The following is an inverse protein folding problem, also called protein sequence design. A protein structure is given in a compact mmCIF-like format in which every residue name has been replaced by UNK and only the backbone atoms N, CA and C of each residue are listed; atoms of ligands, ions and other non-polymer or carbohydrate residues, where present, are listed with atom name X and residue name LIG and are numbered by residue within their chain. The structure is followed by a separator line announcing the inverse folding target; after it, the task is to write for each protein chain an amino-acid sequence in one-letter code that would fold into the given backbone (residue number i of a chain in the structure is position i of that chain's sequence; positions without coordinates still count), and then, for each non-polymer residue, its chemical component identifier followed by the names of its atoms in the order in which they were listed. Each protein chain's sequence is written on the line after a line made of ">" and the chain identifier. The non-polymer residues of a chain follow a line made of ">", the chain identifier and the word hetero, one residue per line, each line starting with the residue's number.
data_IF_951617730802
#
_entry.id   IF_951617730802
#
_cell.length_a   1.000
_cell.length_b   1.000
_cell.length_c   1.000
_cell.angle_alpha   90.00
_cell.angle_beta   90.00
_cell.angle_gamma   90.00
#
_symmetry.space_group_name_H-M   'P 1'
#
loop_
_entity.id
_entity.type
_entity.pdbx_description
1 polymer ?
#
# COMPACT_ATOMS: atom_id res chain seq x y z
N UNK A 1 1.64 7.96 -25.75
CA UNK A 1 1.75 6.42 -24.68
C UNK A 1 0.36 6.42 -23.98
N UNK A 2 -0.60 5.11 -24.12
CA UNK A 2 -1.60 4.73 -23.71
C UNK A 2 -1.57 4.24 -22.29
N UNK A 3 -2.30 5.16 -21.73
CA UNK A 3 -2.72 4.83 -19.75
C UNK A 3 -2.20 3.05 -19.77
N UNK A 4 -1.36 2.56 -19.12
CA UNK A 4 -1.87 1.22 -18.36
C UNK A 4 -2.16 1.40 -17.46
N UNK A 5 -3.48 0.42 -17.38
CA UNK A 5 -4.09 -0.13 -16.38
C UNK A 5 -3.54 0.23 -15.08
N UNK A 6 -4.56 0.50 -13.51
CA UNK A 6 -3.87 1.11 -12.37
C UNK A 6 -4.75 -0.10 -11.25
N UNK A 7 -4.41 -0.37 -10.58
CA UNK A 7 -5.43 -1.07 -9.09
C UNK A 7 -5.26 -0.42 -7.92
N UNK A 8 -6.19 -0.33 -7.28
CA UNK A 8 -6.10 0.34 -6.04
C UNK A 8 -4.91 -0.15 -5.28
N UNK A 9 -4.45 0.81 -4.37
CA UNK A 9 -3.18 0.20 -3.14
C UNK A 9 -3.87 1.02 -1.71
N UNK A 10 -3.26 0.53 -0.86
CA UNK A 10 -3.26 1.22 0.13
C UNK A 10 -2.40 2.26 0.21
N UNK A 11 -2.65 3.58 0.61
CA UNK A 11 -2.21 4.70 0.87
C UNK A 11 -1.54 4.65 2.06
N UNK A 12 -0.62 5.49 2.30
CA UNK A 12 0.46 5.97 3.11
C UNK A 12 -0.01 6.90 3.98
N UNK A 13 -0.26 7.27 5.48
CA UNK A 13 -0.39 8.92 6.07
C UNK A 13 0.47 9.16 6.68
N UNK A 14 1.60 10.37 6.86
CA UNK A 14 2.24 10.81 7.45
C UNK A 14 1.62 11.95 7.65
N UNK A 15 1.66 12.69 9.10
CA UNK A 15 1.60 13.78 9.56
C UNK A 15 2.24 14.55 10.25
N UNK A 16 2.76 15.65 10.43
CA UNK A 16 3.97 16.54 10.87
C UNK A 16 3.52 18.34 11.46
N UNK A 17 3.71 18.50 12.90
CA UNK A 17 3.41 19.74 13.26
C UNK A 17 4.34 20.07 12.70
N UNK A 18 4.22 21.65 12.21
CA UNK A 18 4.90 22.92 11.22
C UNK A 18 6.13 23.15 12.29
N UNK A 19 5.75 23.16 13.67
CA UNK A 19 6.28 23.56 14.54
C UNK A 19 7.49 22.70 15.24
N UNK A 20 7.17 21.28 15.19
CA UNK A 20 7.89 20.46 15.52
C UNK A 20 6.80 19.79 16.70
N UNK A 21 5.77 20.49 17.15
CA UNK A 21 5.92 19.94 18.48
C UNK A 21 5.04 18.66 18.51
N UNK A 22 5.15 17.70 18.50
CA UNK A 22 4.73 16.31 18.39
C UNK A 22 3.72 16.32 19.58
N UNK A 23 3.63 16.65 21.11
CA UNK A 23 2.87 16.64 22.05
C UNK A 23 1.62 17.66 21.91
N UNK A 24 2.28 18.87 21.77
CA UNK A 24 0.78 19.27 20.73
C UNK A 24 -0.05 18.83 19.79
N UNK A 25 0.62 18.11 18.82
CA UNK A 25 0.10 17.78 17.84
C UNK A 25 -1.05 16.21 18.32
N UNK A 26 -0.30 15.50 18.94
CA UNK A 26 -1.13 14.45 19.81
C UNK A 26 -2.32 14.84 20.68
N UNK A 27 -2.11 15.95 21.44
CA UNK A 27 -3.57 16.19 21.98
C UNK A 27 -4.61 17.22 21.13
N UNK A 28 -3.97 17.60 20.08
CA UNK A 28 -4.72 18.44 19.15
C UNK A 28 -5.64 17.14 18.64
N UNK A 29 -5.12 16.14 17.79
CA UNK A 29 -5.67 15.01 17.51
C UNK A 29 -6.86 14.29 17.90
N UNK A 30 -6.50 14.25 19.55
CA UNK A 30 -7.65 13.70 20.46
C UNK A 30 -8.36 14.50 20.76
N UNK A 31 -8.11 16.09 20.29
CA UNK A 31 -9.25 16.99 20.75
C UNK A 31 -10.41 16.82 19.62
N UNK A 32 -9.55 16.99 18.86
CA UNK A 32 -10.59 17.21 16.97
C UNK A 32 -11.04 15.37 16.91
N UNK A 33 -10.82 14.21 17.74
CA UNK A 33 -11.64 12.90 17.66
C UNK A 33 -13.15 13.22 18.12
N UNK A 34 -14.23 13.74 17.13
CA UNK A 34 -15.40 14.27 17.44
C UNK A 34 -16.62 13.41 16.76
N UNK A 35 -17.63 13.48 17.12
CA UNK A 35 -18.37 12.84 16.36
C UNK A 35 -18.21 10.92 16.19
N UNK A 36 -17.91 10.52 14.98
CA UNK A 36 -17.69 9.30 14.74
C UNK A 36 -16.45 9.35 14.89
N UNK A 37 -15.42 10.43 15.46
CA UNK A 37 -13.94 9.51 15.90
C UNK A 37 -13.93 9.57 17.45
N UNK A 38 -13.32 8.68 18.19
CA UNK A 38 -12.98 8.42 19.16
C UNK A 38 -11.87 8.11 19.74
N UNK A 39 -11.09 8.95 20.98
CA UNK A 39 -9.75 8.51 21.18
C UNK A 39 -9.70 7.11 22.10
N UNK A 40 -8.78 5.80 21.42
CA UNK A 40 -9.34 4.32 21.88
C UNK A 40 -7.93 4.60 23.13
N UNK A 41 -8.14 4.78 24.15
CA UNK A 41 -7.29 4.37 24.98
C UNK A 41 -7.06 2.66 25.66
N UNK A 42 -8.34 2.01 25.20
CA UNK A 42 -7.90 0.67 25.01
C UNK A 42 -6.83 -0.26 24.47
N UNK A 43 -7.14 0.34 23.02
CA UNK A 43 -5.90 -0.60 22.40
C UNK A 43 -4.77 0.19 22.60
N UNK A 44 -4.59 1.56 22.80
CA UNK A 44 -3.16 2.28 23.29
C UNK A 44 -2.39 1.30 24.65
N UNK A 45 -3.37 0.98 25.88
CA UNK A 45 -3.43 0.33 26.95
C UNK A 45 -2.76 -1.39 26.33
N UNK A 46 -3.59 -2.15 25.46
CA UNK A 46 -3.48 -3.36 25.13
C UNK A 46 -1.72 -3.46 24.07
N UNK A 47 -1.41 -2.02 23.62
CA UNK A 47 -0.59 -2.10 23.08
C UNK A 47 0.87 -2.18 23.57
N UNK A 48 0.82 -1.38 24.74
CA UNK A 48 1.81 -0.97 25.65
C UNK A 48 2.07 -2.46 26.47
N UNK A 49 0.87 -3.24 26.77
CA UNK A 49 0.58 -4.41 27.68
C UNK A 49 1.52 -5.60 26.91
N UNK A 50 1.97 -5.56 25.40
CA UNK A 50 2.68 -6.31 24.68
C UNK A 50 3.95 -5.57 24.23
N UNK A 51 4.18 -5.06 24.81
CA UNK A 51 5.60 -4.37 24.17
C UNK A 51 6.00 -3.50 23.31
N UNK A 52 4.84 -3.38 22.57
CA UNK A 52 4.97 -2.74 21.13
C UNK A 52 4.83 -1.13 20.98
N UNK A 53 5.12 -0.58 22.54
CA UNK A 53 5.20 0.66 22.17
C UNK A 53 5.36 1.30 23.74
N UNK A 54 6.17 2.17 24.24
CA UNK A 54 6.01 3.03 24.97
C UNK A 54 5.55 3.49 25.85
N UNK A 55 4.68 3.69 27.24
CA UNK A 55 3.80 4.84 27.46
C UNK A 55 4.23 6.25 26.89
N UNK A 56 2.89 6.66 26.14
CA UNK A 56 2.78 8.11 25.46
C UNK A 56 3.37 8.30 24.43
N UNK A 57 3.49 7.12 23.50
CA UNK A 57 3.70 7.14 22.01
C UNK A 57 2.76 6.64 21.46
N UNK A 58 2.47 5.53 21.40
CA UNK A 58 1.28 4.93 20.23
C UNK A 58 0.11 6.13 20.69
N UNK A 59 -0.48 6.53 19.74
CA UNK A 59 -2.27 7.17 19.66
C UNK A 59 -2.62 6.02 18.68
N UNK A 60 -4.17 5.63 19.31
CA UNK A 60 -5.16 5.07 18.96
C UNK A 60 -6.31 5.69 18.50
N UNK A 61 -6.86 5.86 17.39
CA UNK A 61 -7.75 6.23 17.13
C UNK A 61 -9.40 5.49 17.04
N UNK A 62 -10.14 5.61 16.91
CA UNK A 62 -11.63 4.51 17.10
C UNK A 62 -12.31 5.59 16.04
N UNK A 63 -12.65 5.13 14.82
CA UNK A 63 -14.01 5.19 14.05
C UNK A 63 -15.44 4.84 14.19
N UNK A 64 -16.46 5.23 14.94
CA UNK A 64 -17.90 4.10 14.16
C UNK A 64 -17.96 3.71 12.89
N UNK A 65 -18.85 3.15 12.69
CA UNK A 65 -19.18 2.74 11.33
C UNK A 65 -20.57 3.18 10.87
N UNK A 66 -20.62 3.48 9.82
CA UNK A 66 -21.81 4.07 8.83
C UNK A 66 -21.92 3.43 7.24
N UNK A 67 -23.25 4.03 6.94
CA UNK A 67 -23.42 3.29 5.54
C UNK A 67 -22.43 3.18 4.40
N UNK A 68 -21.26 4.31 4.63
CA UNK A 68 -20.18 4.22 3.53
C UNK A 68 -19.25 3.48 3.52
N UNK A 69 -18.93 3.85 5.35
CA UNK A 69 -17.37 3.90 5.90
C UNK A 69 -17.41 2.84 7.03
N UNK A 70 -16.49 1.83 7.12
CA UNK A 70 -16.58 0.61 8.01
C UNK A 70 -16.35 1.19 9.43
N UNK A 71 -16.39 1.04 10.84
CA UNK A 71 -16.04 0.59 12.15
C UNK A 71 -14.28 0.19 11.64
N UNK A 72 -13.87 1.09 12.14
CA UNK A 72 -12.16 0.78 12.28
C UNK A 72 -11.57 1.74 13.73
N UNK A 73 -10.08 1.05 13.58
CA UNK A 73 -9.54 1.85 14.82
C UNK A 73 -7.93 2.15 13.45
N UNK A 74 -7.86 3.25 14.14
CA UNK A 74 -6.24 3.52 12.83
C UNK A 74 -5.48 3.90 14.25
N UNK A 75 -4.43 3.18 14.10
CA UNK A 75 -3.05 3.64 15.27
C UNK A 75 -2.30 4.44 14.08
N UNK A 76 -1.06 5.41 14.73
CA UNK A 76 -0.19 5.92 14.70
C UNK A 76 0.70 5.82 15.42
N UNK A 77 1.99 5.97 15.07
CA UNK A 77 3.52 5.97 15.73
C UNK A 77 3.90 6.87 15.64
N UNK A 78 4.89 7.78 16.60
CA UNK A 78 5.78 8.76 16.21
C UNK A 78 6.62 8.54 15.05
N UNK A 79 6.86 9.64 14.37
CA UNK A 79 7.82 9.54 13.04
C UNK A 79 8.70 11.12 13.12
N UNK A 80 9.80 10.70 13.03
CA UNK A 80 10.67 11.66 12.73
C UNK A 80 10.70 12.91 14.30
N UNK A 81 11.03 14.11 14.28
CA UNK A 81 10.88 15.48 14.94
C UNK A 81 9.11 15.67 14.90
N UNK A 82 8.26 15.10 15.59
CA UNK A 82 7.31 15.77 16.28
C UNK A 82 5.83 15.09 15.47
N UNK A 83 6.33 14.42 14.16
CA UNK A 83 5.26 13.44 13.63
C UNK A 83 4.67 12.84 13.81
N UNK A 84 3.71 12.04 13.03
CA UNK A 84 2.77 10.49 13.20
C UNK A 84 2.63 9.94 11.79
N UNK A 85 2.67 8.83 11.68
CA UNK A 85 2.58 7.92 10.77
C UNK A 85 1.24 7.18 11.23
N UNK A 86 0.21 6.98 10.36
CA UNK A 86 -0.38 5.65 10.43
C UNK A 86 -0.04 4.70 10.06
N UNK A 87 0.54 3.58 10.84
CA UNK A 87 1.06 2.34 10.61
C UNK A 87 -0.05 1.05 10.31
N UNK A 88 -1.22 1.31 10.86
CA UNK A 88 -2.25 0.18 10.64
C UNK A 88 -3.24 1.21 10.97
N UNK A 89 -5.04 0.32 9.98
CA UNK A 89 -6.42 0.65 10.24
C UNK A 89 -6.67 -0.91 9.71
N UNK A 90 -7.26 -0.99 11.17
CA UNK A 90 -7.81 -2.51 11.39
C UNK A 90 -9.31 -2.29 11.58
N UNK A 91 -10.30 -2.88 10.66
CA UNK A 91 -11.69 -3.01 11.09
C UNK A 91 -12.30 -3.82 12.64
N UNK A 92 -13.06 -3.37 12.85
CA UNK A 92 -13.96 -3.29 13.99
C UNK A 92 -14.95 -4.45 14.12
N UNK A 93 -15.21 -4.81 13.17
CA UNK A 93 -16.70 -5.51 12.68
C UNK A 93 -16.23 -6.59 11.10
N UNK A 94 -15.37 -6.36 10.54
CA UNK A 94 -15.29 -6.57 9.26
C UNK A 94 -13.63 -7.62 9.33
N UNK A 95 -13.57 -9.30 8.88
CA UNK A 95 -12.48 -9.62 8.84
C UNK A 95 -11.13 -9.25 8.42
N UNK A 96 -11.42 -7.87 7.27
CA UNK A 96 -10.01 -7.63 6.43
C UNK A 96 -11.43 -6.41 5.95
N UNK A 97 -10.35 -5.21 5.81
CA UNK A 97 -10.82 -3.96 4.78
C UNK A 97 -9.84 -4.39 3.40
N UNK A 98 -10.87 -4.13 2.23
CA UNK A 98 -10.36 -3.90 0.95
C UNK A 98 -9.40 -2.37 1.28
N UNK A 99 -8.35 -2.40 -0.31
CA UNK A 99 -8.19 -1.11 -0.33
C UNK A 99 -8.78 0.13 -0.32
N UNK A 100 -10.04 0.07 -1.04
CA UNK A 100 -11.24 1.12 -0.92
C UNK A 100 -11.30 1.83 0.27
N UNK A 101 -12.18 0.86 1.29
CA UNK A 101 -12.82 0.79 2.48
C UNK A 101 -11.22 1.33 3.77
N UNK A 102 -10.02 0.72 3.36
CA UNK A 102 -9.36 1.31 4.27
C UNK A 102 -8.70 2.56 3.88
N UNK A 103 -8.35 3.21 2.39
CA UNK A 103 -8.27 4.56 2.35
C UNK A 103 -9.69 5.19 2.13
N UNK A 104 -10.69 4.88 2.23
CA UNK A 104 -12.07 5.87 2.35
C UNK A 104 -11.99 6.02 4.20
N UNK A 105 -11.29 5.49 5.09
CA UNK A 105 -10.92 5.44 6.72
C UNK A 105 -10.30 6.37 6.35
N UNK A 106 -8.90 6.24 5.95
CA UNK A 106 -7.83 7.35 5.93
C UNK A 106 -8.42 8.75 5.69
N UNK A 107 -9.30 9.01 4.62
CA UNK A 107 -9.78 10.45 3.80
C UNK A 107 -10.32 10.45 4.93
N UNK A 108 -11.56 9.71 5.46
CA UNK A 108 -12.55 10.46 6.68
C UNK A 108 -11.40 11.14 7.88
N UNK A 109 -10.43 10.22 7.97
CA UNK A 109 -9.87 10.82 9.18
C UNK A 109 -9.03 12.17 8.65
N UNK A 110 -8.45 12.73 7.82
CA UNK A 110 -7.99 13.71 7.13
C UNK A 110 -9.10 14.54 7.32
N UNK A 111 -9.97 14.25 6.87
CA UNK A 111 -11.09 15.62 6.57
C UNK A 111 -11.67 15.73 8.31
N UNK A 112 -11.91 14.82 8.82
CA UNK A 112 -12.57 15.01 10.15
C UNK A 112 -11.61 15.50 11.54
N UNK A 113 -10.72 15.22 11.45
CA UNK A 113 -9.50 14.59 12.48
C UNK A 113 -8.05 15.81 12.30
N UNK A 114 -7.47 15.13 10.98
CA UNK A 114 -6.47 15.54 10.81
C UNK A 114 -6.36 17.33 10.58
N UNK A 115 -7.37 17.55 9.15
CA UNK A 115 -7.09 18.75 8.86
C UNK A 115 -7.58 20.01 10.23
N UNK A 116 -8.55 19.94 10.57
CA UNK A 116 -9.23 20.69 12.25
C UNK A 116 -7.96 20.89 12.95
N UNK A 117 -7.11 19.93 13.14
CA UNK A 117 -5.71 20.20 14.25
C UNK A 117 -5.36 21.73 14.41
N UNK A 118 -5.01 21.97 15.46
CA UNK A 118 -4.21 23.42 15.26
C UNK A 118 -2.91 23.08 16.04
N UNK A 119 -2.24 23.65 16.76
CA UNK A 119 -0.96 24.25 15.04
C UNK A 119 -1.33 23.62 13.53
N UNK A 120 -1.32 24.13 12.69
CA UNK A 120 -0.95 23.48 11.24
C UNK A 120 -0.38 22.54 11.11
N UNK A 121 -0.56 21.72 10.35
CA UNK A 121 -0.02 20.35 10.37
C UNK A 121 0.47 19.91 8.77
N UNK A 122 1.39 19.45 8.52
CA UNK A 122 2.09 18.85 6.81
C UNK A 122 1.19 17.17 7.27
N UNK A 123 0.59 17.25 5.56
CA UNK A 123 -0.43 16.25 5.79
C UNK A 123 0.16 15.77 4.13
N UNK A 124 0.95 14.21 4.73
CA UNK A 124 1.24 13.77 3.44
C UNK A 124 0.68 12.03 2.93
N UNK A 125 -0.26 12.24 2.52
CA UNK A 125 -1.14 10.94 1.73
C UNK A 125 -0.47 10.71 0.26
N UNK A 126 0.10 9.09 0.84
CA UNK A 126 0.56 8.79 -1.03
C UNK A 126 -0.87 8.53 -1.71
N UNK A 127 -0.52 7.76 -3.37
CA UNK A 127 -1.39 7.72 -3.95
C UNK A 127 -2.02 6.59 -3.74
N UNK A 128 -3.80 6.44 -3.87
CA UNK A 128 -4.47 5.14 -3.66
C UNK A 128 -4.11 4.25 -5.16
N UNK A 129 -3.62 4.90 -6.00
CA UNK A 129 -3.82 4.10 -6.72
C UNK A 129 -2.46 4.10 -7.71
N UNK A 130 -2.44 3.12 -8.15
CA UNK A 130 -1.03 2.49 -8.90
C UNK A 130 -1.02 1.76 -10.09
N UNK A 131 0.11 2.34 -11.00
CA UNK A 131 -0.01 1.40 -12.81
C UNK A 131 1.51 0.88 -12.45
N UNK A 132 1.70 -0.35 -13.60
CA UNK A 132 3.33 -0.64 -13.55
C UNK A 132 4.39 0.32 -13.55
N UNK A 133 4.08 1.62 -13.98
CA UNK A 133 4.20 2.67 -14.62
C UNK A 133 5.46 3.13 -13.02
N UNK A 134 4.46 2.69 -12.06
CA UNK A 134 4.92 3.28 -10.54
C UNK A 134 5.92 1.63 -9.83
N UNK A 135 6.12 1.09 -10.41
CA UNK A 135 6.86 -0.44 -9.65
C UNK A 135 7.61 -0.64 -10.86
N UNK A 136 7.96 -0.01 -12.05
CA UNK A 136 9.24 -0.98 -12.71
C UNK A 136 9.50 0.35 -14.05
N UNK A 137 11.04 -0.03 -14.33
CA UNK A 137 11.18 0.66 -15.73
C UNK A 137 9.54 1.08 -16.45
N UNK A 138 10.09 2.13 -17.33
CA UNK A 138 9.13 2.03 -18.88
C UNK A 138 9.46 1.22 -19.66
N UNK A 139 10.47 0.54 -20.02
CA UNK A 139 11.13 -0.36 -21.05
C UNK A 139 10.23 -1.88 -20.42
N UNK A 140 10.28 -2.20 -19.24
CA UNK A 140 9.55 -3.62 -18.07
C UNK A 140 8.34 -3.27 -18.13
N UNK A 141 7.53 -2.45 -18.16
CA UNK A 141 6.14 -1.78 -18.17
C UNK A 141 5.82 -2.04 -19.84
N UNK A 142 6.34 -1.61 -20.79
CA UNK A 142 6.24 -1.82 -22.02
C UNK A 142 6.01 -2.96 -22.53
N UNK A 143 7.51 -3.74 -21.98
CA UNK A 143 7.10 -5.46 -22.18
C UNK A 143 6.36 -6.41 -21.53
N UNK A 144 6.01 -6.16 -20.54
CA UNK A 144 5.24 -6.63 -19.69
C UNK A 144 3.43 -6.63 -20.08
N UNK A 145 3.29 -5.14 -20.94
CA UNK A 145 2.13 -5.19 -21.62
C UNK A 145 2.54 -5.29 -23.00
N UNK A 146 2.71 -5.31 -23.25
CA UNK A 146 3.26 -6.39 -24.49
C UNK A 146 2.87 -8.04 -24.49
N UNK A 147 3.37 -8.32 -23.75
CA UNK A 147 3.03 -9.64 -23.21
C UNK A 147 1.55 -10.33 -23.21
N UNK A 148 1.49 -9.23 -22.16
CA UNK A 148 -0.06 -9.47 -21.31
C UNK A 148 -1.20 -9.27 -22.63
N UNK A 149 -0.76 -8.33 -23.58
CA UNK A 149 -1.97 -8.11 -24.70
C UNK A 149 -1.95 -9.06 -25.78
N UNK A 150 -0.39 -9.75 -25.86
CA UNK A 150 -0.72 -10.77 -27.39
C UNK A 150 -0.83 -12.08 -26.58
N UNK A 151 -0.43 -12.68 -25.67
CA UNK A 151 -0.50 -13.77 -24.83
C UNK A 151 -1.82 -14.59 -24.81
N UNK A 152 -2.06 -15.49 -25.28
CA UNK A 152 -3.49 -16.32 -24.27
C UNK A 152 -3.18 -16.46 -23.00
N UNK A 153 -4.25 -15.80 -21.97
CA UNK A 153 -4.34 -15.65 -20.92
C UNK A 153 -4.68 -16.81 -20.11
N UNK A 154 -5.33 -17.97 -21.05
CA UNK A 154 -5.77 -19.09 -20.09
C UNK A 154 -4.46 -19.93 -20.58
N UNK A 155 -3.26 -19.20 -21.19
CA UNK A 155 -1.82 -20.45 -20.99
C UNK A 155 -0.59 -19.77 -20.52
N UNK A 156 -0.66 -18.77 -20.12
CA UNK A 156 0.18 -18.05 -19.75
C UNK A 156 1.64 -17.65 -20.70
N UNK A 157 2.84 -17.80 -20.39
CA UNK A 157 4.18 -18.18 -20.74
C UNK A 157 4.26 -19.51 -21.52
N UNK A 158 3.21 -20.33 -21.90
CA UNK A 158 3.61 -22.11 -22.54
C UNK A 158 3.82 -22.07 -23.79
N UNK A 159 3.48 -21.23 -24.40
CA UNK A 159 3.26 -20.89 -26.12
C UNK A 159 4.77 -20.24 -26.47
N UNK A 160 5.55 -20.85 -27.23
CA UNK A 160 7.31 -20.24 -27.17
C UNK A 160 7.73 -18.91 -27.49
N UNK A 161 6.18 -18.05 -27.97
CA UNK A 161 5.94 -16.77 -28.68
C UNK A 161 5.85 -15.73 -27.01
N UNK A 162 5.01 -16.61 -26.29
CA UNK A 162 4.55 -15.53 -25.36
C UNK A 162 5.75 -15.60 -24.22
N UNK A 163 6.54 -16.86 -24.11
CA UNK A 163 7.57 -16.74 -23.16
C UNK A 163 8.64 -16.13 -23.69
N UNK A 164 8.50 -16.25 -25.02
CA UNK A 164 9.81 -14.94 -25.53
C UNK A 164 9.54 -13.53 -24.40
N UNK A 165 8.51 -13.09 -24.98
CA UNK A 165 8.04 -11.82 -24.71
C UNK A 165 7.97 -11.22 -23.04
N UNK A 166 7.42 -12.98 -22.27
CA UNK A 166 7.55 -12.96 -20.65
C UNK A 166 9.23 -12.62 -20.35
N UNK A 167 9.67 -13.51 -20.89
CA UNK A 167 11.36 -13.33 -20.87
C UNK A 167 11.88 -11.57 -21.38
N UNK A 168 11.31 -11.51 -21.91
CA UNK A 168 12.19 -9.82 -22.08
C UNK A 168 11.24 -8.84 -21.38
N UNK A 169 10.40 -9.41 -20.79
CA UNK A 169 9.68 -8.37 -19.38
C UNK A 169 10.71 -9.00 -18.18
N UNK A 170 10.90 -10.04 -17.95
CA UNK A 170 11.61 -10.11 -16.79
C UNK A 170 13.53 -9.56 -16.95
N UNK A 171 13.79 -9.72 -18.16
CA UNK A 171 15.18 -9.57 -18.36
C UNK A 171 14.89 -7.75 -18.37
N UNK A 172 14.50 -7.10 -18.69
CA UNK A 172 14.07 -5.42 -18.79
C UNK A 172 13.73 -5.60 -17.21
N UNK A 173 12.99 -5.84 -16.06
CA UNK A 173 12.85 -5.79 -14.78
C UNK A 173 14.22 -5.77 -14.12
N UNK A 174 14.48 -6.81 -14.36
CA UNK A 174 16.04 -6.91 -13.83
C UNK A 174 16.63 -6.08 -13.84
N UNK A 175 17.66 -5.57 -15.25
CA UNK A 175 18.50 -4.66 -15.62
C UNK A 175 17.96 -3.44 -15.18
N UNK A 176 16.93 -2.99 -14.89
CA UNK A 176 16.36 -1.62 -14.47
C UNK A 176 16.84 -1.39 -12.85
N UNK A 177 17.26 -2.64 -12.40
CA UNK A 177 17.75 -2.71 -10.88
C UNK A 177 17.05 -2.19 -10.10
N UNK A 178 15.52 -1.74 -9.88
CA UNK A 178 14.45 -1.49 -9.74
C UNK A 178 13.61 -2.62 -8.66
N UNK A 179 13.93 -2.84 -7.33
CA UNK A 179 13.11 -3.77 -6.54
C UNK A 179 11.61 -3.10 -6.10
N UNK A 180 11.05 -2.65 -6.86
CA UNK A 180 10.29 -2.11 -6.31
C UNK A 180 8.32 -3.16 -6.51
N UNK A 181 8.49 -3.81 -7.63
CA UNK A 181 7.73 -4.86 -7.97
C UNK A 181 7.37 -6.08 -7.15
N UNK A 182 6.98 -6.25 -6.50
CA UNK A 182 6.75 -7.68 -5.77
C UNK A 182 6.07 -8.23 -6.48
N UNK A 183 6.38 -9.72 -6.48
CA UNK A 183 5.33 -11.21 -7.22
C UNK A 183 4.15 -10.98 -6.80
N UNK A 184 3.69 -10.35 -5.31
CA UNK A 184 2.27 -10.63 -4.93
C UNK A 184 1.59 -9.41 -5.89
N UNK A 185 1.82 -8.51 -5.45
CA UNK A 185 2.07 -7.15 -6.89
C UNK A 185 1.81 -7.31 -8.05
N UNK A 186 2.45 -8.19 -8.61
CA UNK A 186 2.60 -8.69 -9.81
C UNK A 186 1.11 -9.35 -10.54
N UNK A 187 1.07 -10.36 -9.44
CA UNK A 187 -0.13 -11.22 -9.80
C UNK A 187 -1.51 -10.69 -9.63
N UNK A 188 -1.62 -9.29 -8.92
CA UNK A 188 -3.03 -8.89 -8.83
C UNK A 188 -2.95 -7.88 -9.55
N UNK A 189 -1.99 -6.77 -10.56
CA UNK A 189 -2.06 -6.32 -11.38
C UNK A 189 -2.52 -6.86 -12.61
N UNK A 190 -1.95 -8.26 -13.02
CA UNK A 190 -2.41 -9.37 -13.94
C UNK A 190 -3.74 -9.74 -13.63
N UNK A 191 -4.08 -9.65 -12.62
CA UNK A 191 -5.41 -10.38 -12.18
C UNK A 191 -6.72 -9.05 -12.69
N UNK A 192 -6.44 -8.49 -11.64
CA UNK A 192 -7.60 -7.16 -11.22
C UNK A 192 -7.57 -5.75 -12.60
N UNK A 193 -6.30 -5.63 -12.77
CA UNK A 193 -6.41 -4.26 -13.67
C UNK A 193 -6.36 -5.11 -15.18
N UNK A 194 -5.43 -6.00 -15.36
CA UNK A 194 -5.47 -6.76 -16.71
C UNK A 194 -6.71 -7.89 -16.88
N UNK A 195 -7.14 -8.68 -15.93
CA UNK A 195 -7.87 -9.74 -16.02
C UNK A 195 -7.56 -10.73 -16.68
N UNK A 196 -6.49 -10.96 -16.07
CA UNK A 196 -5.55 -12.94 -16.25
C UNK A 196 -6.85 -13.91 -15.57
N UNK A 197 -6.69 -14.80 -15.32
CA UNK A 197 -7.19 -15.54 -14.83
C UNK A 197 -6.17 -15.80 -13.23
N UNK A 198 -6.99 -15.71 -12.19
CA UNK A 198 -6.16 -15.59 -11.15
C UNK A 198 -5.15 -16.71 -10.55
N UNK A 199 -5.19 -17.81 -11.02
CA UNK A 199 -4.38 -18.59 -10.96
C UNK A 199 -3.28 -18.72 -12.02
N UNK A 200 -3.44 -18.69 -13.00
CA UNK A 200 -2.24 -18.34 -14.21
C UNK A 200 -1.75 -16.64 -13.54
N UNK A 201 -2.25 -15.74 -13.23
CA UNK A 201 -1.36 -14.43 -12.81
C UNK A 201 -0.47 -15.07 -11.79
N UNK A 202 -0.90 -16.05 -10.60
CA UNK A 202 0.08 -16.58 -9.86
C UNK A 202 1.06 -17.49 -10.27
N UNK A 203 0.29 -18.18 -11.29
CA UNK A 203 1.53 -19.06 -11.64
C UNK A 203 2.82 -17.91 -12.33
N UNK A 204 2.48 -16.96 -13.33
CA UNK A 204 3.24 -16.14 -13.70
C UNK A 204 4.00 -15.55 -12.64
N UNK A 205 3.35 -14.94 -11.76
CA UNK A 205 4.60 -14.34 -10.56
C UNK A 205 5.63 -15.29 -9.71
N UNK A 206 5.47 -16.30 -9.89
CA UNK A 206 6.12 -17.84 -9.03
C UNK A 206 7.39 -17.85 -9.98
N UNK A 207 7.22 -17.97 -11.57
CA UNK A 207 7.95 -17.75 -13.00
C UNK A 207 9.10 -16.74 -12.84
N UNK A 208 8.60 -15.60 -12.22
CA UNK A 208 8.90 -14.03 -11.91
C UNK A 208 9.69 -13.85 -10.78
N UNK A 209 9.51 -14.61 -9.82
CA UNK A 209 10.26 -14.62 -8.52
C UNK A 209 11.25 -15.49 -8.74
N UNK A 210 11.46 -16.64 -9.50
CA UNK A 210 12.03 -17.51 -9.61
C UNK A 210 13.45 -17.10 -10.69
N UNK A 211 12.82 -16.62 -11.95
CA UNK A 211 13.58 -15.55 -12.61
C UNK A 211 14.58 -14.88 -12.13
N UNK A 212 14.19 -13.78 -11.36
CA UNK A 212 14.62 -12.57 -10.79
C UNK A 212 15.81 -13.35 -9.76
N UNK A 213 15.46 -14.72 -8.64
CA UNK A 213 16.38 -15.10 -7.79
C UNK A 213 17.51 -15.73 -9.16
N UNK A 214 17.33 -16.41 -9.91
CA UNK A 214 18.40 -16.77 -10.56
C UNK A 214 18.98 -16.16 -11.61
N UNK A 215 18.90 -14.73 -11.87
CA UNK A 215 19.32 -13.76 -12.30
C UNK A 215 20.02 -13.07 -11.12
N UNK A 216 20.31 -12.75 -10.35
CA UNK A 216 20.34 -12.14 -9.29
C UNK A 216 21.76 -12.85 -8.97
N UNK A 217 21.56 -14.49 -8.71
CA UNK A 217 22.39 -15.46 -8.64
C UNK A 217 23.84 -15.02 -9.74
N UNK A 218 23.46 -15.16 -10.92
CA UNK A 218 24.08 -15.43 -12.44
C UNK A 218 25.21 -14.38 -12.14
N UNK A 219 24.63 -12.48 -11.88
CA UNK A 219 25.18 -11.81 -11.90
C UNK A 219 26.18 -11.38 -10.38
N UNK A 220 26.23 -12.04 -9.62
CA UNK A 220 27.14 -12.43 -8.54
C UNK A 220 27.71 -13.76 -8.74
N UNK A 221 27.98 -14.49 -9.69
CA UNK A 221 28.68 -15.26 -10.52
C UNK A 221 29.43 -14.87 -12.03
N UNK A 222 29.30 -13.47 -12.23
CA UNK A 222 29.87 -13.55 -13.22
C UNK A 222 31.35 -12.32 -13.11
#
# INVERSE_FOLDING_TARGET
>A
MRNLPSIEVFQDLSLTAVDGDGIALRKALINEAKGLWHHDLEMESRAIGLGTGSENTLLALRRDGDELIPAAVVTLFPEGDGGYKVTNVVPSELYALTHHQYNSVLKDFIECVAKPTAPAIEIRLSKGTKSLMDWTSAEAASALGIFSRAANKSTGSSHPADRDRWMAFIVQHHQSRRNDLDPSVLARWLSEADGWPEDMAHELAIEFESALDLLAYYDGHR
#
